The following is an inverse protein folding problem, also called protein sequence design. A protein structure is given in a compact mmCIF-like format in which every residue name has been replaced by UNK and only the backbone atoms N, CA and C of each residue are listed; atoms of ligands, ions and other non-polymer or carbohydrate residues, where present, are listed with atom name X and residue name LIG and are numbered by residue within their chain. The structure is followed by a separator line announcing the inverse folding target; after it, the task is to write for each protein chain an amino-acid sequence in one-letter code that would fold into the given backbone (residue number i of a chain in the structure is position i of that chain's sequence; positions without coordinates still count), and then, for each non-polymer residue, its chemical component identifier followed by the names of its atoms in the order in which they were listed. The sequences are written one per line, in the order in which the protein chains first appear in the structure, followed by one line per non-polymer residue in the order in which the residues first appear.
data_IF_137395231337
#
_entry.id   IF_137395231337
#
_cell.length_a   1.000
_cell.length_b   1.000
_cell.length_c   1.000
_cell.angle_alpha   90.00
_cell.angle_beta   90.00
_cell.angle_gamma   90.00
#
_symmetry.space_group_name_H-M   'P 1'
#
loop_
_entity.id
_entity.type
_entity.pdbx_description
1 polymer ?
#
# COMPACT_ATOMS: atom_id res chain seq x y z
N UNK A 1 -43.37 -52.76 30.83
CA UNK A 1 -43.82 -50.92 31.16
C UNK A 1 -43.63 -51.07 32.27
N UNK A 2 -43.39 -49.73 32.44
CA UNK A 2 -43.20 -49.20 33.56
C UNK A 2 -44.55 -48.72 34.03
N UNK A 3 -45.31 -49.28 35.17
CA UNK A 3 -45.94 -48.49 35.93
C UNK A 3 -45.56 -47.76 37.26
N UNK A 4 -46.47 -46.58 37.33
CA UNK A 4 -46.32 -45.49 38.55
C UNK A 4 -47.41 -45.80 39.47
N UNK A 5 -46.51 -45.90 40.82
CA UNK A 5 -47.82 -46.47 41.79
C UNK A 5 -48.27 -45.28 42.26
N UNK A 6 -49.46 -44.83 41.93
CA UNK A 6 -49.87 -43.26 42.80
C UNK A 6 -51.02 -44.00 43.97
N UNK A 7 -50.57 -43.58 45.06
CA UNK A 7 -51.29 -43.67 46.54
C UNK A 7 -51.72 -42.64 46.76
N UNK A 8 -53.29 -42.80 47.40
CA UNK A 8 -53.84 -41.42 47.36
C UNK A 8 -54.58 -41.91 48.73
N UNK A 9 -54.52 -41.13 49.85
CA UNK A 9 -54.93 -41.41 51.13
C UNK A 9 -56.47 -41.08 51.10
N UNK A 10 -57.22 -42.00 51.89
CA UNK A 10 -58.67 -41.46 52.32
C UNK A 10 -59.25 -42.33 53.20
N UNK A 11 -59.79 -41.45 53.95
CA UNK A 11 -60.08 -41.34 55.34
C UNK A 11 -59.33 -42.28 56.37
N UNK A 12 -59.51 -44.01 56.54
CA UNK A 12 -58.74 -44.87 57.12
C UNK A 12 -57.84 -45.94 56.04
N UNK A 13 -58.14 -45.53 54.77
CA UNK A 13 -57.25 -46.65 53.47
C UNK A 13 -56.60 -45.67 52.21
N UNK A 14 -56.12 -46.36 51.76
CA UNK A 14 -55.76 -45.85 50.52
C UNK A 14 -56.14 -46.38 49.40
N UNK A 15 -56.64 -45.61 48.51
CA UNK A 15 -56.44 -46.10 47.17
C UNK A 15 -55.01 -46.41 46.00
N UNK A 16 -54.76 -47.38 45.83
CA UNK A 16 -53.58 -47.60 44.51
C UNK A 16 -53.55 -47.68 43.81
N UNK A 17 -53.06 -46.59 42.90
CA UNK A 17 -53.45 -46.23 41.26
C UNK A 17 -52.39 -47.07 40.70
N UNK A 18 -52.05 -48.13 39.39
CA UNK A 18 -51.15 -48.30 38.40
C UNK A 18 -51.13 -47.69 37.47
N UNK A 19 -50.65 -46.40 37.22
CA UNK A 19 -50.74 -45.76 35.95
C UNK A 19 -49.49 -46.22 34.68
N UNK A 20 -49.97 -46.78 33.75
CA UNK A 20 -48.36 -46.82 32.65
C UNK A 20 -48.51 -45.52 32.51
N UNK A 21 -46.71 -44.99 32.60
CA UNK A 21 -45.88 -44.45 31.88
C UNK A 21 -46.22 -43.49 31.23
N UNK A 22 -46.09 -44.04 30.26
CA UNK A 22 -46.72 -43.46 28.90
C UNK A 22 -48.18 -42.82 28.70
N UNK A 23 -49.40 -42.86 29.92
CA UNK A 23 -50.07 -42.22 29.92
C UNK A 23 -50.04 -40.67 30.68
N UNK A 24 -48.64 -40.73 31.75
CA UNK A 24 -48.58 -39.73 32.07
C UNK A 24 -47.79 -38.94 31.43
N UNK A 25 -46.92 -39.21 30.18
CA UNK A 25 -45.85 -38.69 29.58
C UNK A 25 -46.85 -38.00 28.51
N UNK A 26 -47.92 -36.56 28.28
CA UNK A 26 -48.09 -36.73 26.90
C UNK A 26 -47.57 -36.56 26.06
N UNK A 27 -47.42 -37.03 24.92
CA UNK A 27 -47.26 -36.97 23.52
C UNK A 27 -47.11 -35.54 23.21
N UNK A 28 -48.12 -35.19 23.44
CA UNK A 28 -48.40 -33.71 22.93
C UNK A 28 -47.39 -32.84 23.03
N UNK A 29 -47.04 -32.45 24.76
CA UNK A 29 -45.55 -31.69 24.93
C UNK A 29 -44.70 -31.96 23.79
N UNK A 30 -44.09 -33.04 23.53
CA UNK A 30 -42.99 -33.23 23.06
C UNK A 30 -43.35 -32.76 21.16
N UNK A 31 -44.46 -33.17 20.85
CA UNK A 31 -44.87 -32.63 19.59
C UNK A 31 -44.64 -31.26 19.33
N UNK A 32 -45.47 -30.50 20.40
CA UNK A 32 -45.27 -29.21 20.72
C UNK A 32 -44.22 -28.45 20.95
N UNK A 33 -43.04 -29.17 21.80
CA UNK A 33 -41.85 -28.69 21.70
C UNK A 33 -40.98 -28.63 20.29
N UNK A 34 -41.25 -29.51 19.14
CA UNK A 34 -41.11 -29.83 18.04
C UNK A 34 -41.61 -28.76 17.10
N UNK A 35 -42.39 -28.90 16.91
CA UNK A 35 -43.26 -27.52 16.27
C UNK A 35 -42.74 -26.25 16.88
N UNK A 36 -42.35 -25.43 17.95
CA UNK A 36 -41.61 -24.64 18.29
C UNK A 36 -40.39 -24.49 17.61
N UNK A 37 -39.83 -25.35 17.76
CA UNK A 37 -37.79 -25.26 17.56
C UNK A 37 -37.90 -25.20 16.26
N UNK A 38 -38.10 -25.94 15.28
CA UNK A 38 -37.88 -26.46 14.10
C UNK A 38 -38.38 -25.32 13.38
N UNK A 39 -39.05 -24.23 13.49
CA UNK A 39 -39.57 -23.19 13.05
C UNK A 39 -38.46 -22.31 13.11
N UNK A 40 -38.30 -22.06 14.95
CA UNK A 40 -37.60 -21.02 15.34
C UNK A 40 -35.70 -21.32 14.65
N UNK A 41 -35.34 -22.59 14.56
CA UNK A 41 -33.91 -22.84 13.76
C UNK A 41 -34.47 -22.49 12.48
N UNK A 42 -34.87 -23.10 11.74
CA UNK A 42 -35.12 -22.52 10.66
C UNK A 42 -35.01 -21.22 10.24
N UNK A 43 -35.92 -20.05 11.04
CA UNK A 43 -35.98 -18.71 10.85
C UNK A 43 -34.54 -18.13 11.16
N UNK A 44 -33.54 -18.51 12.34
CA UNK A 44 -32.12 -18.04 12.41
C UNK A 44 -31.60 -18.68 11.57
N UNK A 45 -31.61 -19.57 10.57
CA UNK A 45 -30.48 -20.00 9.77
C UNK A 45 -30.96 -19.26 8.45
N UNK A 46 -31.93 -18.84 8.01
CA UNK A 46 -32.56 -17.98 6.67
C UNK A 46 -31.88 -16.40 7.32
N UNK A 47 -32.24 -16.00 8.88
CA UNK A 47 -31.93 -14.79 9.23
C UNK A 47 -30.57 -14.48 9.01
N UNK A 48 -29.48 -15.65 9.43
CA UNK A 48 -28.15 -15.72 9.36
C UNK A 48 -27.64 -15.88 8.14
N UNK A 49 -27.90 -16.63 6.88
CA UNK A 49 -27.89 -16.61 6.04
C UNK A 49 -28.16 -15.41 5.24
N UNK A 50 -29.34 -14.58 5.18
CA UNK A 50 -29.84 -13.02 5.05
C UNK A 50 -28.30 -12.12 5.12
N UNK A 51 -28.41 -12.28 6.64
CA UNK A 51 -27.26 -11.24 7.04
C UNK A 51 -26.10 -11.72 6.73
N UNK A 52 -25.23 -12.86 6.28
CA UNK A 52 -24.18 -12.96 5.37
C UNK A 52 -23.89 -12.59 4.26
N UNK A 53 -25.29 -12.62 3.48
CA UNK A 53 -25.26 -12.01 2.03
C UNK A 53 -25.28 -10.43 2.13
N UNK A 54 -25.87 -9.76 3.10
CA UNK A 54 -26.27 -8.28 3.04
C UNK A 54 -24.66 -7.93 3.82
N UNK A 55 -23.80 -8.33 4.78
CA UNK A 55 -22.84 -7.95 4.63
C UNK A 55 -21.25 -7.83 3.94
N UNK A 56 -21.55 -8.89 3.32
CA UNK A 56 -20.34 -9.26 2.40
C UNK A 56 -19.51 -8.60 1.24
N UNK A 57 -21.09 -7.89 0.51
CA UNK A 57 -20.88 -6.39 -0.16
C UNK A 57 -20.56 -5.36 0.55
N UNK A 58 -20.64 -4.99 1.94
CA UNK A 58 -20.27 -3.87 2.77
C UNK A 58 -18.52 -4.51 3.02
N UNK A 59 -18.08 -5.61 3.70
CA UNK A 59 -17.24 -5.79 3.77
C UNK A 59 -15.90 -5.71 2.18
N UNK A 60 -16.63 -6.29 1.03
CA UNK A 60 -15.74 -6.02 -0.13
C UNK A 60 -15.54 -4.76 -0.75
N UNK A 61 -16.37 -3.68 -0.39
CA UNK A 61 -16.33 -2.58 -0.72
C UNK A 61 -15.38 -1.86 0.28
N UNK A 62 -15.57 -2.05 1.79
CA UNK A 62 -14.31 -1.65 2.57
C UNK A 62 -13.57 -1.74 2.09
N UNK A 63 -12.78 -3.12 1.80
CA UNK A 63 -11.56 -3.49 1.51
C UNK A 63 -11.04 -3.30 0.00
N UNK A 64 -11.96 -2.69 -0.91
CA UNK A 64 -11.35 -2.10 -2.04
C UNK A 64 -11.09 -0.55 -1.77
N UNK A 65 -11.97 0.43 -0.74
CA UNK A 65 -11.62 1.82 -0.30
C UNK A 65 -10.34 1.59 0.21
N UNK A 66 -10.37 1.03 1.09
CA UNK A 66 -8.87 0.80 2.13
C UNK A 66 -7.35 0.10 0.82
N UNK A 67 -7.58 -0.53 -0.03
CA UNK A 67 -6.56 -0.84 -0.82
C UNK A 67 -6.34 -0.15 -1.81
N UNK A 68 -7.58 0.89 -2.24
CA UNK A 68 -7.36 1.86 -3.25
C UNK A 68 -6.84 3.03 -2.05
N UNK A 69 -7.32 3.41 -1.23
CA UNK A 69 -6.40 4.34 -0.52
C UNK A 69 -4.90 4.08 0.27
N UNK A 70 -4.36 2.75 0.10
CA UNK A 70 -2.88 2.37 -0.16
C UNK A 70 -2.01 2.99 -1.26
N UNK A 71 -3.21 2.87 -2.54
CA UNK A 71 -2.56 3.23 -3.94
C UNK A 71 -2.15 1.98 -4.34
N UNK A 72 -3.20 0.84 -3.65
CA UNK A 72 -2.66 -0.47 -4.59
C UNK A 72 -3.82 -0.38 -5.85
N UNK A 73 -3.25 -1.24 -6.84
CA UNK A 73 -4.01 -1.55 -7.92
C UNK A 73 -5.42 -2.64 -7.31
N UNK A 74 -6.41 -2.77 -7.26
CA UNK A 74 -8.04 -3.19 -6.86
C UNK A 74 -8.81 -4.11 -8.32
N UNK A 75 -7.75 -3.66 -9.72
CA UNK A 75 -8.10 -4.38 -10.85
C UNK A 75 -9.80 -3.74 -11.53
N UNK A 76 -10.73 -4.82 -11.47
CA UNK A 76 -11.98 -4.51 -11.75
C UNK A 76 -13.10 -4.66 -10.29
N UNK A 77 -13.76 -3.23 -10.17
CA UNK A 77 -14.69 -3.55 -8.89
C UNK A 77 -15.94 -3.93 -9.50
N UNK A 78 -16.39 -5.05 -9.28
CA UNK A 78 -18.08 -4.72 -9.59
C UNK A 78 -19.06 -5.07 -8.25
N UNK A 79 -19.52 -4.02 -7.91
CA UNK A 79 -20.49 -3.58 -6.88
C UNK A 79 -21.32 -4.78 -6.89
N UNK A 80 -22.25 -5.13 -5.77
CA UNK A 80 -22.97 -6.02 -5.57
C UNK A 80 -23.56 -5.92 -4.74
N UNK A 81 -24.95 -6.44 -4.40
CA UNK A 81 -25.43 -6.54 -2.88
C UNK A 81 -27.40 -6.09 -3.36
N UNK A 82 -27.36 -5.69 -1.97
CA UNK A 82 -29.12 -4.27 -1.81
C UNK A 82 -28.60 -3.42 -2.90
N UNK A 83 -29.48 -2.78 -3.06
CA UNK A 83 -29.72 -1.34 -4.23
C UNK A 83 -28.82 -0.67 -3.32
N UNK A 84 -28.80 -0.54 -2.07
CA UNK A 84 -28.66 0.78 -1.49
C UNK A 84 -26.71 0.79 -1.76
N UNK A 85 -26.16 -0.33 -1.66
CA UNK A 85 -25.07 -0.92 -1.47
C UNK A 85 -24.17 -1.10 -2.83
N UNK A 86 -24.94 -1.40 -3.21
CA UNK A 86 -24.43 -1.71 -4.75
C UNK A 86 -24.60 -0.33 -5.37
N UNK A 87 -25.33 1.14 -5.41
CA UNK A 87 -25.43 2.28 -5.62
C UNK A 87 -23.80 3.24 -4.83
N UNK A 88 -23.70 2.67 -3.28
CA UNK A 88 -22.75 3.24 -3.07
C UNK A 88 -21.07 2.54 -3.57
N UNK A 89 -21.42 1.45 -4.02
CA UNK A 89 -20.34 0.57 -4.71
C UNK A 89 -19.91 1.28 -6.23
N UNK A 90 -21.32 1.67 -6.96
CA UNK A 90 -21.07 2.49 -8.13
C UNK A 90 -20.17 3.98 -7.92
N UNK A 91 -20.84 4.90 -7.00
CA UNK A 91 -20.12 6.16 -7.11
C UNK A 91 -18.52 6.13 -6.25
N UNK A 92 -18.25 4.64 -5.71
CA UNK A 92 -17.33 4.71 -5.30
C UNK A 92 -16.24 4.02 -6.66
N UNK A 93 -16.60 3.55 -7.31
CA UNK A 93 -15.91 3.44 -8.64
C UNK A 93 -16.06 4.23 -9.60
N UNK A 94 -17.20 4.84 -9.62
CA UNK A 94 -16.98 6.27 -10.43
C UNK A 94 -15.62 7.23 -9.66
N UNK A 95 -16.05 7.64 -8.67
CA UNK A 95 -14.60 8.67 -7.84
C UNK A 95 -13.33 7.65 -7.98
N UNK A 96 -13.21 6.15 -8.02
CA UNK A 96 -12.07 6.13 -8.24
C UNK A 96 -11.33 6.11 -9.63
N UNK A 97 -12.35 5.74 -10.91
CA UNK A 97 -11.70 6.21 -12.57
C UNK A 97 -11.37 7.84 -12.84
N UNK A 98 -12.49 8.79 -11.67
CA UNK A 98 -11.88 10.09 -12.03
C UNK A 98 -10.85 10.50 -11.05
N UNK A 99 -10.37 9.84 -10.27
CA UNK A 99 -9.03 9.80 -9.37
C UNK A 99 -8.11 9.55 -10.06
N UNK A 100 -8.09 8.23 -10.99
CA UNK A 100 -6.57 7.90 -11.57
C UNK A 100 -6.66 8.95 -13.35
N UNK A 101 -8.22 8.53 -13.67
CA UNK A 101 -7.86 10.16 -14.71
C UNK A 101 -7.20 11.24 -14.34
N UNK A 102 -7.57 11.59 -13.07
CA UNK A 102 -6.67 13.32 -12.93
C UNK A 102 -5.15 12.97 -12.28
N UNK A 103 -4.65 11.97 -11.91
CA UNK A 103 -3.47 11.14 -11.83
C UNK A 103 -2.81 11.37 -13.23
N UNK A 104 -3.49 10.49 -14.04
CA UNK A 104 -2.80 10.52 -15.56
C UNK A 104 -2.93 11.45 -16.43
N UNK A 105 -4.13 12.61 -16.45
CA UNK A 105 -3.95 14.06 -16.89
C UNK A 105 -2.85 14.60 -15.94
N UNK A 106 -2.49 14.86 -15.08
CA UNK A 106 -1.29 15.20 -14.76
C UNK A 106 0.16 14.88 -14.92
N UNK A 107 0.28 14.02 -14.58
CA UNK A 107 1.31 12.78 -15.17
C UNK A 107 1.48 13.32 -17.24
N UNK A 108 0.59 13.20 -17.71
CA UNK A 108 1.00 13.49 -19.46
C UNK A 108 1.09 14.64 -19.33
N UNK A 109 -0.02 16.13 -18.96
CA UNK A 109 0.64 17.30 -18.74
C UNK A 109 1.82 17.93 -18.62
N UNK A 110 2.59 16.74 -17.30
CA UNK A 110 3.97 17.05 -16.81
C UNK A 110 4.89 16.42 -17.71
N UNK A 111 4.58 15.54 -18.37
CA UNK A 111 5.74 15.11 -19.39
C UNK A 111 5.48 15.86 -20.72
N UNK A 112 4.43 16.37 -21.33
CA UNK A 112 4.49 17.24 -22.14
C UNK A 112 5.44 18.70 -21.90
N UNK A 113 5.18 18.93 -20.98
CA UNK A 113 5.56 20.20 -20.58
C UNK A 113 7.39 20.31 -20.41
N UNK A 114 7.72 19.01 -20.12
CA UNK A 114 9.17 18.75 -20.29
C UNK A 114 9.50 18.29 -21.02
N UNK A 115 8.98 17.94 -22.02
CA UNK A 115 9.33 17.85 -23.46
C UNK A 115 10.06 19.52 -24.30
N UNK A 116 8.71 19.81 -23.90
CA UNK A 116 8.81 21.70 -24.97
C UNK A 116 9.57 22.32 -23.47
N UNK A 117 9.80 21.83 -22.69
CA UNK A 117 11.19 22.86 -21.87
C UNK A 117 12.69 22.30 -21.66
N UNK A 118 12.60 21.38 -22.65
CA UNK A 118 14.07 21.11 -23.24
C UNK A 118 14.74 21.56 -24.44
N UNK A 119 13.61 21.55 -25.37
CA UNK A 119 13.64 22.33 -26.68
C UNK A 119 14.42 23.46 -26.02
N UNK A 120 14.26 24.30 -25.55
CA UNK A 120 14.12 25.70 -25.70
C UNK A 120 15.89 25.92 -24.65
N UNK A 121 16.04 24.92 -24.04
CA UNK A 121 17.13 24.46 -23.02
C UNK A 121 18.43 24.33 -23.66
N UNK A 122 18.13 23.21 -24.71
CA UNK A 122 18.79 22.60 -25.94
C UNK A 122 19.86 23.76 -26.55
N UNK A 123 18.96 24.28 -27.17
CA UNK A 123 18.94 25.63 -28.23
C UNK A 123 19.73 26.73 -27.60
N UNK A 124 19.18 27.21 -26.33
CA UNK A 124 20.36 28.14 -25.10
C UNK A 124 21.66 27.08 -25.31
N UNK A 125 21.48 26.01 -24.86
CA UNK A 125 22.93 25.13 -24.69
C UNK A 125 24.04 25.12 -26.08
N UNK A 126 23.29 25.35 -27.19
CA UNK A 126 23.71 25.48 -28.83
C UNK A 126 24.35 26.87 -28.99
N UNK A 127 23.89 28.03 -28.49
CA UNK A 127 24.05 29.43 -28.65
C UNK A 127 25.10 29.69 -27.79
N UNK A 128 25.23 28.95 -26.79
CA UNK A 128 26.21 29.55 -25.74
C UNK A 128 27.82 28.79 -25.92
N UNK A 129 27.35 27.37 -26.41
CA UNK A 129 28.66 26.96 -27.62
C UNK A 129 29.34 28.01 -28.50
N UNK A 130 28.36 29.29 -28.97
CA UNK A 130 28.77 29.67 -29.78
C UNK A 130 29.73 31.11 -29.56
N UNK A 131 29.58 31.14 -28.30
CA UNK A 131 29.74 32.31 -27.52
C UNK A 131 31.59 32.27 -27.52
N UNK A 132 32.65 33.33 -27.35
CA UNK A 132 33.57 33.05 -27.44
C UNK A 132 34.69 33.49 -26.61
N UNK A 133 33.71 33.53 -25.22
CA UNK A 133 34.19 33.94 -24.00
C UNK A 133 33.88 32.27 -23.21
N UNK A 134 35.21 31.36 -23.05
CA UNK A 134 34.95 30.20 -22.42
C UNK A 134 34.27 30.36 -21.36
N UNK A 135 34.70 31.10 -20.52
CA UNK A 135 34.59 30.57 -18.89
C UNK A 135 32.76 31.15 -18.37
N UNK A 136 32.36 32.08 -19.52
CA UNK A 136 30.94 32.75 -18.74
C UNK A 136 29.82 31.44 -19.79
N UNK A 137 30.61 31.09 -21.18
CA UNK A 137 29.78 29.67 -21.53
C UNK A 137 29.64 28.69 -20.97
N UNK A 138 31.07 28.51 -20.08
CA UNK A 138 30.75 27.66 -19.06
C UNK A 138 30.30 27.38 -17.86
N UNK A 139 30.20 28.30 -17.31
CA UNK A 139 29.26 28.83 -16.08
C UNK A 139 27.79 29.02 -16.38
N UNK A 140 27.22 29.41 -17.50
CA UNK A 140 25.77 29.23 -18.00
C UNK A 140 25.61 27.69 -18.33
N UNK A 141 26.32 27.22 -19.04
CA UNK A 141 25.99 25.77 -19.80
C UNK A 141 25.96 24.86 -17.96
N UNK A 142 26.45 24.65 -16.84
CA UNK A 142 26.09 24.49 -15.65
C UNK A 142 24.98 24.63 -15.21
N UNK A 143 24.58 25.93 -15.17
CA UNK A 143 23.13 26.05 -14.99
C UNK A 143 22.14 25.72 -15.37
N UNK A 144 22.44 25.24 -17.01
CA UNK A 144 21.10 25.01 -18.08
C UNK A 144 21.45 23.34 -17.55
N UNK A 145 22.48 22.62 -17.18
CA UNK A 145 22.36 21.48 -16.83
C UNK A 145 21.94 20.56 -14.99
N UNK A 146 21.71 21.99 -14.85
CA UNK A 146 21.05 21.92 -13.44
C UNK A 146 19.88 21.80 -13.83
N UNK A 147 19.41 22.59 -14.41
CA UNK A 147 17.97 23.05 -14.87
C UNK A 147 17.43 22.15 -15.69
N UNK A 148 17.90 21.51 -16.38
CA UNK A 148 17.56 20.02 -17.01
C UNK A 148 17.31 18.58 -15.71
N UNK A 149 18.48 19.28 -15.03
CA UNK A 149 18.49 17.69 -13.94
C UNK A 149 17.26 18.20 -13.20
N UNK A 150 17.00 19.21 -12.52
CA UNK A 150 15.88 19.60 -11.90
C UNK A 150 14.33 19.29 -12.12
N UNK A 151 13.99 19.29 -13.46
CA UNK A 151 12.95 19.02 -14.67
C UNK A 151 12.91 17.50 -14.68
N UNK A 152 13.98 16.69 -14.80
CA UNK A 152 14.21 15.59 -15.09
C UNK A 152 13.65 14.97 -13.44
N UNK A 153 13.92 15.59 -12.28
CA UNK A 153 13.72 14.90 -10.84
C UNK A 153 12.51 15.27 -11.01
N UNK A 154 11.75 16.43 -11.18
CA UNK A 154 10.30 16.79 -11.13
C UNK A 154 9.67 16.31 -11.57
N UNK A 155 9.75 15.35 -12.76
CA UNK A 155 8.60 14.53 -13.73
C UNK A 155 8.98 13.70 -12.77
N UNK A 156 9.97 12.89 -12.63
CA UNK A 156 9.95 11.75 -12.30
C UNK A 156 9.41 11.30 -10.62
N UNK A 157 9.04 12.53 -9.73
CA UNK A 157 7.98 12.41 -8.45
C UNK A 157 7.04 12.36 -9.35
N UNK A 158 7.01 13.47 -10.30
CA UNK A 158 5.15 13.45 -10.85
C UNK A 158 4.79 12.10 -11.34
N UNK A 159 5.89 11.47 -11.94
CA UNK A 159 4.94 10.38 -12.64
C UNK A 159 5.03 9.33 -11.99
N UNK A 160 5.46 8.77 -10.89
CA UNK A 160 5.47 7.60 -10.24
C UNK A 160 4.52 6.52 -9.57
N UNK A 161 3.36 7.07 -9.76
CA UNK A 161 2.49 6.82 -8.89
C UNK A 161 1.14 6.02 -9.38
N UNK A 162 1.02 5.80 -10.40
CA UNK A 162 -0.53 4.66 -10.72
C UNK A 162 -0.18 3.59 -11.99
N UNK A 163 0.65 3.60 -12.59
CA UNK A 163 0.67 2.42 -13.97
C UNK A 163 1.68 1.20 -13.75
N UNK A 164 2.51 1.18 -12.68
CA UNK A 164 3.27 -0.15 -12.70
C UNK A 164 2.77 -1.14 -11.80
N UNK A 165 2.58 -2.20 -12.34
CA UNK A 165 1.87 -3.81 -12.31
C UNK A 165 3.40 -4.37 -11.23
N UNK A 166 2.88 -4.57 -10.02
CA UNK A 166 3.63 -5.79 -9.36
C UNK A 166 4.29 -6.74 -9.99
N UNK A 167 5.39 -7.41 -9.89
CA UNK A 167 6.33 -8.65 -10.72
C UNK A 167 7.40 -8.92 -9.44
N UNK A 168 7.36 -10.42 -9.70
CA UNK A 168 8.51 -11.31 -8.73
C UNK A 168 9.89 -10.54 -9.47
N UNK A 169 10.92 -10.12 -9.27
CA UNK A 169 12.36 -9.62 -9.26
C UNK A 169 13.53 -10.27 -7.92
N UNK A 170 14.41 -10.32 -8.58
CA UNK A 170 15.73 -10.50 -7.44
C UNK A 170 16.29 -9.36 -7.08
N UNK A 171 15.50 -8.70 -5.84
CA UNK A 171 16.18 -7.69 -4.74
C UNK A 171 17.99 -7.46 -4.60
N UNK A 172 18.28 -8.80 -4.49
CA UNK A 172 19.33 -8.49 -4.24
C UNK A 172 20.32 -8.55 -5.58
N UNK A 173 20.12 -9.26 -6.70
CA UNK A 173 20.39 -8.41 -7.67
C UNK A 173 20.17 -6.63 -8.35
N UNK A 174 18.82 -6.70 -7.97
CA UNK A 174 18.52 -5.02 -8.16
C UNK A 174 19.55 -3.51 -7.59
N UNK A 175 19.56 -4.23 -5.74
CA UNK A 175 20.77 -3.68 -5.55
C UNK A 175 22.16 -3.50 -5.69
N UNK A 176 22.89 -4.37 -6.33
CA UNK A 176 24.19 -4.45 -6.90
C UNK A 176 24.23 -4.10 -7.94
N UNK A 177 22.98 -3.75 -9.39
CA UNK A 177 23.42 -2.84 -10.50
C UNK A 177 22.65 -1.24 -9.60
N UNK A 178 22.56 -1.24 -8.83
CA UNK A 178 22.23 0.04 -8.69
C UNK A 178 23.99 0.59 -8.08
N UNK A 179 24.41 -0.24 -7.05
CA UNK A 179 25.79 0.52 -6.36
C UNK A 179 26.80 -0.05 -7.63
N UNK A 180 26.78 -0.88 -8.78
CA UNK A 180 27.62 -0.76 -9.73
C UNK A 180 27.84 0.63 -10.10
N UNK A 181 26.70 1.45 -10.48
CA UNK A 181 26.91 2.59 -11.38
C UNK A 181 27.94 3.45 -10.64
N UNK A 182 28.10 3.60 -9.41
CA UNK A 182 28.70 4.05 -8.51
C UNK A 182 30.20 3.38 -7.99
N UNK A 183 31.56 3.04 -8.91
CA UNK A 183 31.81 1.94 -9.28
C UNK A 183 33.76 3.10 -8.32
N UNK A 184 33.61 4.24 -8.03
CA UNK A 184 34.54 4.97 -6.74
C UNK A 184 34.01 5.19 -6.20
N UNK A 185 33.21 4.91 -5.33
CA UNK A 185 32.51 4.70 -3.75
C UNK A 185 32.88 3.88 -3.01
N UNK A 186 32.92 3.98 -1.92
CA UNK A 186 33.51 2.70 -1.04
C UNK A 186 32.67 2.28 0.11
N UNK A 187 31.52 1.46 -0.92
CA UNK A 187 30.65 0.79 -0.60
C UNK A 187 30.62 -0.85 -0.82
N UNK A 188 30.02 -0.83 0.75
CA UNK A 188 29.99 -2.43 1.25
C UNK A 188 29.03 -3.08 1.17
N UNK A 189 28.53 -3.91 0.94
CA UNK A 189 27.35 -5.16 0.69
C UNK A 189 27.22 -6.51 1.28
N UNK A 190 26.40 -6.39 2.53
CA UNK A 190 26.22 -7.53 3.29
C UNK A 190 25.15 -8.49 2.79
N UNK A 191 25.28 -9.55 2.15
CA UNK A 191 24.45 -10.43 1.53
C UNK A 191 24.31 -12.02 2.06
N UNK A 192 23.23 -11.93 2.82
CA UNK A 192 23.61 -13.62 3.24
C UNK A 192 22.95 -14.19 2.09
N UNK A 193 22.24 -13.76 1.88
CA UNK A 193 20.97 -14.65 0.85
C UNK A 193 20.60 -14.24 -0.32
N UNK A 194 20.39 -14.84 -1.93
CA UNK A 194 19.20 -14.59 -2.56
C UNK A 194 18.16 -13.77 -2.44
N UNK A 195 17.38 -12.68 -2.60
CA UNK A 195 15.78 -12.32 -2.19
C UNK A 195 15.28 -12.21 -2.73
N UNK A 196 13.61 -12.37 -3.44
CA UNK A 196 13.04 -12.61 -4.39
C UNK A 196 11.24 -11.51 -3.64
N UNK A 197 11.32 -10.54 -4.07
CA UNK A 197 10.29 -9.63 -3.39
C UNK A 197 9.51 -9.64 -4.80
N UNK A 198 8.17 -9.65 -4.68
CA UNK A 198 6.79 -9.07 -5.38
C UNK A 198 6.18 -7.74 -5.39
N UNK A 199 6.72 -6.86 -6.30
CA UNK A 199 6.11 -5.07 -5.95
C UNK A 199 6.53 -4.70 -7.25
N UNK A 200 6.45 -3.32 -7.58
CA UNK A 200 6.48 -2.12 -8.39
C UNK A 200 7.85 -2.26 -8.13
N UNK A 201 8.91 -2.74 -9.28
CA UNK A 201 10.70 -2.57 -9.21
C UNK A 201 10.79 -1.40 -9.80
N UNK A 202 10.26 -1.06 -10.62
CA UNK A 202 10.97 0.72 -10.74
C UNK A 202 10.78 1.68 -9.42
N UNK A 203 9.91 1.58 -8.96
CA UNK A 203 9.70 2.47 -7.29
C UNK A 203 10.77 1.92 -6.82
N UNK A 204 10.92 0.68 -6.67
CA UNK A 204 11.70 0.13 -5.59
C UNK A 204 13.27 0.52 -6.12
N UNK A 205 13.94 0.07 -7.25
CA UNK A 205 14.73 0.94 -7.59
C UNK A 205 15.06 2.30 -7.15
N UNK A 206 14.63 3.14 -7.54
CA UNK A 206 14.41 4.67 -7.47
C UNK A 206 14.64 4.91 -6.00
N UNK A 207 13.49 4.38 -5.07
CA UNK A 207 13.83 4.71 -3.90
C UNK A 207 15.78 4.21 -3.40
N UNK A 208 15.88 3.04 -3.62
CA UNK A 208 17.23 2.88 -3.45
C UNK A 208 18.24 3.79 -4.06
N UNK A 209 17.97 3.86 -5.44
CA UNK A 209 19.21 4.73 -6.34
C UNK A 209 19.46 6.28 -5.31
N UNK A 210 17.82 6.96 -4.60
CA UNK A 210 17.69 8.00 -4.37
C UNK A 210 18.56 7.64 -2.78
N UNK A 211 18.60 6.60 -1.99
CA UNK A 211 18.77 6.53 -1.07
C UNK A 211 20.50 6.40 -0.44
N UNK A 212 20.96 5.84 -1.44
CA UNK A 212 22.53 5.30 -2.46
C UNK A 212 22.95 6.02 -2.53
N UNK A 213 22.19 7.32 -3.56
CA UNK A 213 22.72 8.64 -4.08
C UNK A 213 22.71 9.78 -2.72
N UNK A 214 22.10 9.35 -1.97
CA UNK A 214 22.02 10.53 -0.50
C UNK A 214 23.20 9.93 0.17
N UNK A 215 23.57 9.14 0.37
CA UNK A 215 24.76 8.52 0.80
C UNK A 215 26.08 8.71 0.41
N UNK A 216 25.97 8.48 -0.88
CA UNK A 216 26.98 9.14 -1.66
C UNK A 216 27.47 10.60 -1.42
N UNK A 217 26.85 11.03 -1.59
CA UNK A 217 27.04 12.71 -1.73
C UNK A 217 27.65 13.13 -0.30
N UNK A 218 26.80 12.61 0.44
CA UNK A 218 27.35 12.65 2.25
C UNK A 218 28.20 12.21 2.94
N UNK A 219 28.82 11.43 2.72
CA UNK A 219 29.67 9.89 3.24
C UNK A 219 30.71 9.61 2.12
N UNK A 220 31.55 9.02 3.30
CA UNK A 220 32.56 8.26 2.65
C UNK A 220 32.42 6.95 2.45
N UNK A 221 32.05 6.37 3.53
CA UNK A 221 31.60 4.99 4.05
C UNK A 221 30.56 4.65 3.64
N UNK A 222 29.86 3.27 3.25
CA UNK A 222 28.13 3.11 3.16
C UNK A 222 28.24 1.59 2.99
N UNK A 223 27.98 1.28 4.36
CA UNK A 223 27.66 -0.20 4.10
C UNK A 223 26.00 -0.64 3.82
N UNK A 224 25.49 -1.54 3.01
CA UNK A 224 24.15 -1.65 2.82
C UNK A 224 24.13 -3.20 2.99
N UNK A 225 23.02 -3.35 3.62
CA UNK A 225 22.82 -4.68 4.55
C UNK A 225 21.28 -4.81 3.84
N UNK A 226 20.87 -6.24 3.64
CA UNK A 226 19.75 -6.45 3.75
C UNK A 226 19.40 -8.23 4.07
N UNK A 227 18.49 -8.20 5.00
CA UNK A 227 17.95 -9.08 6.03
C UNK A 227 16.11 -9.38 5.70
N UNK A 228 16.25 -10.98 5.68
CA UNK A 228 14.51 -11.49 5.47
C UNK A 228 14.30 -11.89 7.07
N UNK A 229 13.22 -11.43 7.41
CA UNK A 229 12.81 -11.93 8.40
C UNK A 229 11.51 -12.26 8.56
N UNK A 230 11.18 -13.33 8.96
CA UNK A 230 9.75 -13.93 8.91
C UNK A 230 8.95 -13.01 7.41
N UNK A 231 8.48 -12.13 7.73
CA UNK A 231 7.37 -11.96 6.79
C UNK A 231 7.65 -10.25 6.03
N UNK A 232 8.47 -9.65 6.63
CA UNK A 232 9.76 -8.77 6.05
C UNK A 232 10.76 -8.55 5.59
N UNK A 233 11.27 -8.08 4.59
CA UNK A 233 12.43 -7.69 4.10
C UNK A 233 12.98 -6.34 4.69
N UNK A 234 13.84 -6.40 5.44
CA UNK A 234 14.85 -4.84 5.60
C UNK A 234 15.80 -4.82 4.52
N UNK A 235 16.18 -3.63 4.41
CA UNK A 235 17.52 -2.67 3.74
C UNK A 235 17.24 -1.92 4.45
N UNK A 236 19.02 -2.30 5.31
CA UNK A 236 19.31 -1.03 5.96
C UNK A 236 21.02 -0.58 4.93
N UNK A 237 20.42 1.14 5.24
CA UNK A 237 21.89 1.26 4.49
C UNK A 237 22.00 2.39 5.71
N UNK A 238 23.53 2.09 5.53
CA UNK A 238 24.63 2.92 7.09
C UNK A 238 25.27 3.79 6.50
N UNK A 239 25.58 4.88 6.81
CA UNK A 239 26.58 5.88 6.07
C UNK A 239 27.48 6.49 7.18
N UNK A 240 28.55 7.30 7.20
CA UNK A 240 29.03 7.78 8.00
C UNK A 240 29.14 9.24 7.73
N UNK A 241 28.07 9.76 6.96
CA UNK A 241 27.79 11.24 7.18
C UNK A 241 27.36 11.90 8.29
N UNK A 242 27.33 13.03 7.99
CA UNK A 242 26.82 14.28 9.76
C UNK A 242 25.86 14.19 10.15
N UNK A 243 24.65 12.85 9.49
CA UNK A 243 23.29 12.25 10.02
C UNK A 243 22.70 14.08 9.72
N UNK A 244 21.20 13.49 10.44
CA UNK A 244 20.31 14.55 10.16
C UNK A 244 19.88 15.10 11.82
N UNK A 245 19.55 16.43 11.95
CA UNK A 245 19.03 16.60 13.12
C UNK A 245 17.93 16.02 13.68
N UNK A 246 17.45 15.39 14.84
CA UNK A 246 15.89 15.29 15.35
C UNK A 246 15.18 16.05 14.90
N UNK A 247 15.15 17.31 14.61
CA UNK A 247 13.73 18.00 14.37
C UNK A 247 13.68 18.00 13.48
N UNK A 248 14.37 17.60 12.21
CA UNK A 248 14.19 17.29 10.44
C UNK A 248 13.92 15.99 10.29
N UNK A 249 13.46 15.05 11.34
CA UNK A 249 13.46 13.81 10.73
C UNK A 249 12.01 13.85 10.23
N UNK A 250 10.69 14.55 10.32
CA UNK A 250 9.37 14.74 9.59
C UNK A 250 9.91 15.49 8.64
N UNK A 251 10.53 16.69 8.54
CA UNK A 251 10.79 17.16 7.16
C UNK A 251 11.50 17.21 5.71
N UNK A 252 12.55 16.40 6.21
CA UNK A 252 12.97 15.73 5.03
C UNK A 252 12.40 14.48 3.82
N UNK A 253 11.63 14.45 4.29
CA UNK A 253 10.24 13.71 3.70
C UNK A 253 9.28 14.53 2.97
N UNK A 254 9.64 16.04 3.40
CA UNK A 254 8.60 16.75 2.27
C UNK A 254 8.99 17.22 1.21
N UNK A 255 7.96 17.19 0.24
CA UNK A 255 9.00 17.29 -1.26
C UNK A 255 9.51 18.88 -1.47
N UNK A 256 10.60 19.11 -2.04
CA UNK A 256 11.57 20.06 -2.06
C UNK A 256 12.43 20.51 -0.76
N UNK A 257 11.91 20.22 0.18
CA UNK A 257 12.78 20.03 1.69
C UNK A 257 14.44 19.79 1.96
N UNK A 258 14.73 21.32 2.26
CA UNK A 258 16.96 20.89 2.44
C UNK A 258 16.73 21.00 3.79
N UNK A 259 17.64 20.79 4.39
CA UNK A 259 18.37 21.31 5.94
C UNK A 259 19.22 22.29 5.84
N UNK A 260 19.73 22.72 4.71
CA UNK A 260 21.13 23.64 4.76
C UNK A 260 20.40 24.25 2.85
N UNK A 261 20.12 25.72 3.28
CA UNK A 261 19.97 26.55 2.38
C UNK A 261 21.06 26.91 1.67
N UNK A 262 22.08 27.15 2.52
CA UNK A 262 23.34 27.83 2.79
C UNK A 262 24.85 27.01 1.63
N UNK A 263 24.17 25.37 1.99
CA UNK A 263 25.50 24.99 1.15
C UNK A 263 25.12 24.25 -0.09
N UNK A 264 23.87 24.91 -0.89
CA UNK A 264 23.70 24.65 -1.70
C UNK A 264 24.26 24.60 -3.08
N UNK A 265 25.06 26.28 -3.30
CA UNK A 265 26.27 26.28 -3.79
C UNK A 265 26.93 25.32 -4.76
N UNK A 266 27.33 24.17 -3.98
CA UNK A 266 28.10 23.18 -4.55
C UNK A 266 27.36 21.72 -4.72
N UNK A 267 26.02 21.37 -4.32
CA UNK A 267 25.65 20.10 -4.81
C UNK A 267 23.92 20.28 -4.88
N UNK A 268 23.65 20.54 -6.43
CA UNK A 268 22.50 20.32 -6.64
C UNK A 268 21.72 19.22 -6.37
N UNK A 269 20.40 19.31 -5.72
CA UNK A 269 19.99 18.42 -5.68
C UNK A 269 18.14 19.26 -5.39
N UNK A 270 17.01 18.76 -5.74
CA UNK A 270 15.94 19.44 -5.69
C UNK A 270 15.23 19.19 -4.41
N UNK A 271 15.47 17.96 -3.44
CA UNK A 271 14.99 18.03 -2.39
C UNK A 271 14.09 16.94 -2.84
N UNK A 272 13.68 16.49 -3.86
CA UNK A 272 12.54 14.97 -3.77
C UNK A 272 12.97 14.00 -3.74
N UNK A 273 14.36 13.57 -3.43
CA UNK A 273 14.80 12.53 -3.32
C UNK A 273 14.12 11.41 -2.01
N UNK A 274 13.70 12.15 -0.83
CA UNK A 274 13.35 11.62 -0.32
C UNK A 274 11.98 11.48 0.36
N UNK A 275 11.13 11.99 -0.66
CA UNK A 275 9.80 12.48 -0.89
C UNK A 275 9.07 10.95 -1.71
N UNK A 276 10.05 10.36 -2.26
CA UNK A 276 9.64 9.29 -3.48
C UNK A 276 9.28 8.19 -2.26
#
# INVERSE_FOLDING_TARGET
KYLVDLKIEYQKGYFQFFIPRDRLTSTSARIFALWITLPAFLMIAIALIFLKNQTRPIIKLAKASEKFGRGEDIGEFVPSGAIEIRKAGFEFDRMRKRIIRHLNQRSEMLSGISHDLRTPLTRIKLQLALIGDKEISKKLSEDIDEMEKMLNEYLQFSSSSSTEKNELFDLSNLIIKIVSKYENSNIKIEQNEKIFFNGRKNLIQRCLDNLISNAIKYAEIINIKQEKLKKYIFITIDDNGPGIPEKEYENVFKPFYKIDKSRSETKSSVGLGLSI
#
